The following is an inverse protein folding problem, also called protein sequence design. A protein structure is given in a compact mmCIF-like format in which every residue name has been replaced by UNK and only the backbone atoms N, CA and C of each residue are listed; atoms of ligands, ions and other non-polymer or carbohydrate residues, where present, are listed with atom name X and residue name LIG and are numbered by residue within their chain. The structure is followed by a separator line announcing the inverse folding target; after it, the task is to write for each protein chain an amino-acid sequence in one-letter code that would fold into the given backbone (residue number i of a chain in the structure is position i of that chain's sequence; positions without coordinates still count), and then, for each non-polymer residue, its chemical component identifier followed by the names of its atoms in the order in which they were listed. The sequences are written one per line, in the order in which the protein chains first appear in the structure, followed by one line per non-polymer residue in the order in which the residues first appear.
data_IF_774215231412
#
_entry.id   IF_774215231412
#
_cell.length_a   1.000
_cell.length_b   1.000
_cell.length_c   1.000
_cell.angle_alpha   90.00
_cell.angle_beta   90.00
_cell.angle_gamma   90.00
#
_symmetry.space_group_name_H-M   'P 1'
#
loop_
_entity.id
_entity.type
_entity.pdbx_description
1 polymer ?
#
# COMPACT_ATOMS: atom_id res chain seq x y z
N UNK A 1 10.82 1.84 7.17
CA UNK A 1 10.48 0.81 7.03
C UNK A 1 8.59 0.80 6.90
N UNK A 2 8.29 0.41 5.72
CA UNK A 2 6.68 0.68 5.80
C UNK A 2 5.92 -0.90 6.30
N UNK A 3 4.57 -0.77 6.99
CA UNK A 3 4.40 -2.06 7.36
C UNK A 3 2.87 -1.95 6.48
N UNK A 4 2.22 -3.18 6.20
CA UNK A 4 1.22 -3.40 5.69
C UNK A 4 0.14 -4.54 6.43
N UNK A 5 -0.69 -4.17 7.01
CA UNK A 5 -2.39 -4.81 7.67
C UNK A 5 -2.81 -5.67 6.05
N UNK A 6 -3.06 -7.18 6.49
CA UNK A 6 -3.69 -7.91 5.94
C UNK A 6 -4.70 -8.20 6.80
N UNK A 7 -5.92 -7.44 6.71
CA UNK A 7 -7.32 -8.11 7.28
C UNK A 7 -8.28 -8.98 6.49
N UNK A 8 -9.00 -9.51 6.79
CA UNK A 8 -10.26 -10.39 6.07
C UNK A 8 -10.89 -10.75 6.92
N UNK A 9 -12.06 -11.71 6.63
CA UNK A 9 -12.65 -12.80 7.67
C UNK A 9 -12.05 -14.35 7.37
N UNK A 10 -12.51 -15.32 8.33
CA UNK A 10 -11.87 -16.16 7.89
C UNK A 10 -11.85 -16.88 7.01
N UNK A 11 -11.24 -17.72 6.03
CA UNK A 11 -11.22 -18.37 4.72
C UNK A 11 -11.13 -17.39 3.83
N UNK A 12 -11.00 -16.38 3.53
CA UNK A 12 -11.10 -14.97 2.77
C UNK A 12 -10.18 -15.21 1.45
N UNK A 13 -8.98 -16.02 2.15
CA UNK A 13 -7.54 -15.98 1.65
C UNK A 13 -6.51 -15.32 2.03
N UNK A 14 -6.25 -14.40 3.05
CA UNK A 14 -5.10 -13.77 4.00
C UNK A 14 -3.94 -14.26 3.57
N UNK A 15 -3.69 -15.98 3.94
CA UNK A 15 -2.62 -16.63 4.07
C UNK A 15 -1.86 -16.77 2.41
N UNK A 16 -2.98 -17.23 1.87
CA UNK A 16 -2.97 -17.36 0.29
C UNK A 16 -2.35 -16.15 -0.46
N UNK A 17 -2.93 -14.76 -0.09
CA UNK A 17 -2.35 -13.68 -0.42
C UNK A 17 -1.21 -13.59 -0.01
N UNK A 18 -0.97 -13.35 2.12
CA UNK A 18 0.26 -13.42 2.05
C UNK A 18 1.57 -14.47 0.79
N UNK A 19 1.52 -15.80 1.08
CA UNK A 19 2.42 -16.33 0.38
C UNK A 19 2.38 -16.03 -1.18
N UNK A 20 1.45 -15.43 -1.61
CA UNK A 20 2.05 -14.75 -3.09
C UNK A 20 2.86 -13.47 -3.18
N UNK A 21 2.07 -12.68 -2.00
CA UNK A 21 3.26 -11.53 -1.99
C UNK A 21 4.81 -12.32 -1.39
N UNK A 22 5.49 -12.81 -0.61
CA UNK A 22 6.12 -13.74 -0.32
C UNK A 22 7.14 -13.80 -1.96
N UNK A 23 6.49 -14.83 -2.22
CA UNK A 23 6.72 -15.39 -3.73
C UNK A 23 7.16 -14.40 -4.91
N UNK A 24 6.04 -13.82 -4.64
CA UNK A 24 6.63 -11.79 -5.93
C UNK A 24 6.87 -11.14 -5.14
N UNK A 25 7.65 -10.83 -4.39
CA UNK A 25 8.20 -9.67 -3.40
C UNK A 25 9.46 -8.90 -4.14
N UNK A 26 10.06 -8.71 -5.37
CA UNK A 26 10.40 -7.78 -6.23
C UNK A 26 11.58 -7.74 -5.87
N UNK A 27 12.66 -8.78 -4.88
CA UNK A 27 13.73 -8.72 -4.47
C UNK A 27 13.77 -7.94 -3.13
N UNK A 28 12.48 -7.90 -2.52
CA UNK A 28 12.53 -6.76 -1.39
C UNK A 28 12.67 -7.90 -0.20
N UNK A 29 12.94 -7.71 1.03
CA UNK A 29 13.41 -8.38 2.33
C UNK A 29 12.04 -8.35 3.62
N UNK A 30 11.22 -9.62 3.02
CA UNK A 30 9.67 -8.98 4.09
C UNK A 30 9.92 -9.97 5.31
N UNK A 31 9.64 -8.97 6.26
CA UNK A 31 9.72 -9.69 7.56
C UNK A 31 7.65 -9.40 8.04
N UNK A 32 7.31 -10.80 8.32
CA UNK A 32 6.75 -11.19 8.66
C UNK A 32 5.94 -11.38 10.30
N UNK A 33 4.58 -10.86 9.94
CA UNK A 33 4.33 -11.06 11.95
C UNK A 33 3.22 -11.55 11.71
N UNK A 34 2.43 -13.15 12.11
CA UNK A 34 0.73 -13.63 12.57
C UNK A 34 0.79 -13.41 12.95
N UNK A 35 -0.26 -12.60 13.52
CA UNK A 35 -1.37 -13.00 14.46
C UNK A 35 -2.30 -13.63 14.46
N UNK A 36 -2.49 -14.90 14.93
CA UNK A 36 -3.33 -15.90 15.23
C UNK A 36 -4.12 -16.25 16.45
N UNK A 37 -5.17 -16.03 16.78
CA UNK A 37 -6.29 -16.07 18.22
C UNK A 37 -5.94 -17.30 18.39
N UNK A 38 -4.93 -18.14 18.64
CA UNK A 38 -5.28 -19.65 19.12
C UNK A 38 -3.70 -20.30 20.12
N UNK A 39 -4.22 -21.45 20.54
CA UNK A 39 -2.94 -22.09 21.00
C UNK A 39 -2.40 -22.84 20.25
N UNK A 40 -2.69 -22.99 18.96
CA UNK A 40 -1.52 -23.84 17.63
C UNK A 40 -2.01 -22.70 16.49
N UNK A 41 -0.47 -21.73 15.99
CA UNK A 41 -0.26 -21.06 14.95
C UNK A 41 -0.25 -21.65 13.50
N UNK A 42 -1.44 -22.39 13.08
CA UNK A 42 -2.01 -23.31 11.41
C UNK A 42 -1.07 -22.17 10.53
N UNK A 43 -1.52 -21.17 10.58
CA UNK A 43 -0.89 -20.16 9.44
C UNK A 43 0.51 -19.85 9.86
N UNK A 44 0.95 -19.40 10.90
CA UNK A 44 2.23 -19.46 10.43
C UNK A 44 3.07 -20.87 10.24
N UNK A 45 2.64 -21.80 10.79
CA UNK A 45 3.24 -23.05 10.41
C UNK A 45 2.90 -23.25 8.80
N UNK A 46 1.68 -22.61 8.13
CA UNK A 46 1.59 -22.98 6.58
C UNK A 46 2.36 -22.00 5.83
N UNK A 47 2.58 -20.81 6.41
CA UNK A 47 4.10 -19.65 5.67
C UNK A 47 5.43 -20.38 6.00
N UNK A 48 5.27 -20.97 7.28
CA UNK A 48 6.96 -21.30 7.32
C UNK A 48 7.22 -23.19 6.24
N UNK A 49 6.02 -23.59 6.23
CA UNK A 49 6.46 -25.16 5.28
C UNK A 49 5.91 -24.76 3.60
N UNK A 50 5.84 -23.37 3.84
CA UNK A 50 6.19 -23.08 1.92
C UNK A 50 7.44 -22.74 1.98
N UNK A 51 8.06 -22.08 2.97
CA UNK A 51 9.56 -21.18 3.05
C UNK A 51 10.75 -22.56 3.37
N UNK A 52 10.38 -23.65 3.78
CA UNK A 52 11.05 -24.94 4.27
C UNK A 52 11.32 -25.75 2.77
N UNK A 53 10.45 -25.72 1.88
CA UNK A 53 10.52 -26.51 0.17
C UNK A 53 11.38 -25.40 -0.59
N UNK A 54 12.81 -25.42 -0.32
CA UNK A 54 13.84 -24.60 -1.17
C UNK A 54 14.23 -23.24 -1.29
N UNK A 55 13.46 -22.51 -0.17
CA UNK A 55 14.01 -21.10 -0.20
C UNK A 55 14.78 -21.13 1.18
N UNK A 56 16.11 -21.66 1.42
CA UNK A 56 17.22 -21.33 1.97
C UNK A 56 17.38 -20.02 2.04
N UNK A 57 16.87 -19.26 3.35
CA UNK A 57 17.40 -18.20 3.64
C UNK A 57 18.54 -16.68 3.28
N UNK A 58 18.27 -17.42 1.25
CA UNK A 58 18.66 -16.66 0.16
C UNK A 58 17.31 -15.44 0.70
N UNK A 59 16.79 -15.57 0.26
CA UNK A 59 15.10 -14.61 0.30
C UNK A 59 15.01 -13.43 1.69
N UNK A 60 15.78 -13.73 2.88
CA UNK A 60 15.66 -13.30 4.19
C UNK A 60 14.04 -12.53 4.16
N UNK A 61 13.11 -13.69 4.63
CA UNK A 61 12.04 -13.64 5.30
C UNK A 61 12.38 -13.86 6.99
N UNK A 62 12.24 -13.20 7.66
CA UNK A 62 11.89 -13.81 8.99
C UNK A 62 10.07 -13.33 9.25
N UNK A 63 9.74 -14.81 9.97
CA UNK A 63 8.23 -14.68 10.50
C UNK A 63 8.67 -14.89 12.40
N UNK A 64 7.83 -14.05 12.55
CA UNK A 64 7.85 -13.88 14.01
C UNK A 64 6.21 -14.00 14.54
N UNK A 65 6.18 -14.82 15.59
CA UNK A 65 4.78 -15.08 16.39
C UNK A 65 4.72 -14.45 17.32
N UNK A 66 3.26 -14.47 17.46
CA UNK A 66 3.34 -13.22 19.04
C UNK A 66 2.90 -13.82 19.72
N UNK A 67 3.44 -15.24 20.11
CA UNK A 67 3.23 -16.03 21.51
C UNK A 67 3.85 -15.11 22.96
N UNK A 68 2.57 -14.57 23.39
CA UNK A 68 3.34 -13.34 24.45
C UNK A 68 4.00 -12.29 24.37
N UNK A 69 4.30 -11.72 23.55
CA UNK A 69 4.93 -10.28 22.94
C UNK A 69 3.81 -9.72 22.48
N UNK A 70 3.69 -8.30 22.63
CA UNK A 70 2.98 -7.10 22.29
C UNK A 70 3.16 -6.85 20.52
N UNK A 71 2.35 -6.41 19.92
CA UNK A 71 2.43 -6.07 18.74
C UNK A 71 3.79 -5.39 18.08
N UNK A 72 4.31 -4.02 18.70
CA UNK A 72 4.94 -2.87 19.29
C UNK A 72 6.50 -4.10 19.35
N UNK A 73 6.17 -5.03 20.15
CA UNK A 73 7.63 -6.13 20.45
C UNK A 73 7.60 -6.68 19.23
N UNK A 74 7.29 -7.52 18.64
CA UNK A 74 7.38 -8.12 17.43
C UNK A 74 7.74 -6.90 15.96
N UNK A 75 7.43 -5.81 15.91
CA UNK A 75 7.61 -4.73 14.95
C UNK A 75 9.21 -4.40 15.61
N UNK A 76 9.35 -4.09 17.08
CA UNK A 76 10.91 -4.10 17.19
C UNK A 76 11.67 -4.85 16.74
N UNK A 77 11.50 -6.15 16.93
CA UNK A 77 12.31 -7.16 16.43
C UNK A 77 13.09 -6.88 15.14
N UNK A 78 12.22 -6.66 14.22
CA UNK A 78 12.16 -6.65 12.71
C UNK A 78 12.98 -5.56 12.03
N UNK A 79 12.32 -3.94 12.98
CA UNK A 79 12.53 -2.27 12.18
C UNK A 79 13.55 -2.18 13.86
N UNK A 80 14.35 -2.20 13.45
CA UNK A 80 15.35 -1.30 14.35
C UNK A 80 17.00 -0.91 13.43
N UNK A 81 17.91 -0.15 14.27
CA UNK A 81 19.02 0.16 13.65
C UNK A 81 19.62 -0.86 12.60
N UNK A 82 20.36 -0.92 11.93
CA UNK A 82 20.94 -1.92 10.86
C UNK A 82 20.11 -3.78 10.63
N UNK A 83 18.49 -3.21 10.85
CA UNK A 83 17.86 -4.51 10.57
C UNK A 83 18.30 -4.36 8.28
N UNK A 84 17.56 -5.55 7.76
CA UNK A 84 17.98 -6.25 6.18
C UNK A 84 16.51 -5.87 6.30
N UNK A 85 15.36 -5.35 6.50
CA UNK A 85 14.10 -5.96 6.50
C UNK A 85 13.51 -4.43 5.42
N UNK A 86 13.32 -4.60 4.54
CA UNK A 86 12.45 -3.49 3.58
C UNK A 86 10.94 -3.19 3.95
N UNK A 87 10.53 -4.51 4.14
CA UNK A 87 8.80 -3.91 4.53
C UNK A 87 8.63 -5.26 5.36
N UNK A 88 7.62 -4.86 6.44
CA UNK A 88 6.52 -5.90 7.07
C UNK A 88 5.43 -5.92 6.76
N UNK A 89 4.92 -6.97 6.46
CA UNK A 89 3.87 -7.43 6.21
C UNK A 89 3.02 -8.36 7.22
N UNK A 90 1.97 -7.63 7.76
CA UNK A 90 1.24 -8.21 9.38
C UNK A 90 0.00 -8.98 8.95
N UNK A 91 -0.18 -10.39 9.01
CA UNK A 91 -1.62 -11.41 8.99
C UNK A 91 -2.17 -10.79 10.01
N UNK A 92 -3.77 -10.21 9.66
CA UNK A 92 -4.54 -10.50 11.38
C UNK A 92 -5.53 -11.49 11.23
N UNK A 93 -5.57 -12.35 12.65
CA UNK A 93 -6.86 -12.88 12.36
C UNK A 93 -7.89 -12.54 11.99
N UNK A 94 -8.43 -13.62 11.84
CA UNK A 94 -9.75 -13.62 10.88
C UNK A 94 -10.92 -12.93 11.63
N UNK A 95 -11.35 -12.51 12.93
CA UNK A 95 -11.61 -12.13 14.04
C UNK A 95 -11.41 -10.98 14.88
N UNK A 96 -9.88 -10.20 14.34
CA UNK A 96 -9.33 -9.32 14.86
C UNK A 96 -9.96 -8.06 14.78
N UNK A 97 -10.65 -7.26 15.54
CA UNK A 97 -10.47 -6.27 15.73
C UNK A 97 -10.04 -5.05 14.94
N UNK A 98 -10.88 -4.79 13.48
CA UNK A 98 -9.57 -3.92 12.85
C UNK A 98 -9.26 -2.61 13.00
N UNK A 99 -10.54 -1.73 13.96
CA UNK A 99 -10.31 -0.58 14.59
C UNK A 99 -8.70 -0.34 15.66
N UNK A 100 -8.90 -1.40 16.29
CA UNK A 100 -7.88 -1.81 17.76
C UNK A 100 -6.52 -2.07 16.82
N UNK A 101 -6.55 -2.72 15.78
CA UNK A 101 -5.54 -2.89 15.05
C UNK A 101 -4.77 -1.92 14.04
N UNK A 102 -5.62 -0.91 13.88
CA UNK A 102 -5.35 0.20 13.02
C UNK A 102 -4.55 1.29 14.18
N UNK A 103 -4.97 1.25 15.66
CA UNK A 103 -4.81 2.09 16.19
C UNK A 103 -3.66 1.80 16.97
N UNK A 104 -3.30 0.83 17.35
CA UNK A 104 -1.57 0.05 17.83
C UNK A 104 -0.81 0.34 16.56
N UNK A 105 -1.12 0.05 14.93
CA UNK A 105 -0.28 0.90 13.92
C UNK A 105 0.11 1.47 14.36
N UNK A 106 -0.96 3.03 14.06
CA UNK A 106 -0.74 4.22 14.04
C UNK A 106 -0.02 4.72 15.20
N UNK A 107 -0.25 4.38 16.58
CA UNK A 107 -0.25 4.77 18.08
C UNK A 107 1.61 4.53 17.79
N UNK A 108 2.58 3.29 17.24
CA UNK A 108 3.84 2.83 17.37
C UNK A 108 4.77 3.84 17.55
N UNK A 109 5.34 3.41 17.99
CA UNK A 109 6.18 5.09 18.47
C UNK A 109 7.99 4.30 18.06
N UNK A 110 7.76 3.56 17.31
CA UNK A 110 9.00 2.53 16.70
C UNK A 110 9.31 3.33 15.25
N UNK A 111 10.56 4.23 15.71
CA UNK A 111 11.55 5.23 14.91
C UNK A 111 11.68 4.66 13.41
N UNK A 112 12.00 3.51 13.24
CA UNK A 112 12.35 2.42 12.20
C UNK A 112 11.32 1.80 11.09
N UNK A 113 10.03 2.15 12.10
CA UNK A 113 8.25 1.59 11.28
C UNK A 113 7.43 2.86 10.88
N UNK A 114 6.79 2.06 10.15
CA UNK A 114 5.44 3.67 10.25
C UNK A 114 4.44 2.28 9.14
N UNK A 115 3.29 2.88 9.70
CA UNK A 115 2.12 2.19 8.84
C UNK A 115 1.74 2.37 7.57
N UNK A 116 1.45 1.69 6.57
CA UNK A 116 2.05 2.21 5.41
C UNK A 116 0.40 2.28 4.72
N UNK A 117 -0.61 0.57 4.98
CA UNK A 117 -1.47 0.11 4.86
C UNK A 117 -2.04 -0.67 5.02
N UNK A 118 -3.47 -0.70 5.30
CA UNK A 118 -4.55 -2.00 5.40
C UNK A 118 -5.24 -2.46 4.18
N UNK A 119 -5.07 -3.55 4.21
CA UNK A 119 -5.50 -4.55 3.36
C UNK A 119 -6.64 -5.55 3.47
N UNK A 120 -7.63 -5.16 3.17
CA UNK A 120 -8.72 -6.16 3.10
C UNK A 120 -9.11 -7.53 2.53
N UNK A 121 -8.98 -8.58 2.26
CA UNK A 121 -9.04 -9.83 1.69
C UNK A 121 -11.05 -9.96 2.09
N UNK A 122 -11.03 -10.24 0.53
CA UNK A 122 -12.74 -11.20 1.06
C UNK A 122 -13.02 -11.79 -0.14
N UNK A 123 -13.89 -13.05 0.53
CA UNK A 123 -14.18 -13.73 -0.09
C UNK A 123 -15.64 -12.96 -0.67
N UNK A 124 -15.25 -12.95 -2.35
CA UNK A 124 -16.70 -12.71 -3.44
C UNK A 124 -17.61 -13.54 -3.31
N UNK A 125 -17.99 -15.37 -2.92
CA UNK A 125 -19.00 -15.70 -2.75
C UNK A 125 -19.44 -15.34 -1.97
N UNK A 126 -19.03 -15.08 -0.57
CA UNK A 126 -19.02 -14.91 0.82
C UNK A 126 -19.69 -13.73 1.36
N UNK A 127 -19.12 -12.49 0.64
CA UNK A 127 -19.33 -11.19 1.39
C UNK A 127 -21.10 -10.50 1.82
N UNK A 128 -21.84 -11.05 1.02
CA UNK A 128 -22.99 -10.69 1.69
C UNK A 128 -23.71 -10.70 2.98
N UNK A 129 -23.31 -12.37 2.91
CA UNK A 129 -23.62 -13.24 3.93
C UNK A 129 -22.96 -13.15 5.20
N UNK A 130 -21.32 -13.15 4.95
CA UNK A 130 -20.75 -12.69 5.76
C UNK A 130 -21.05 -11.35 6.61
N UNK A 131 -21.47 -10.18 5.96
CA UNK A 131 -21.37 -9.22 6.60
C UNK A 131 -22.90 -9.03 7.56
N UNK A 132 -24.40 -10.03 6.97
CA UNK A 132 -25.62 -10.09 7.93
C UNK A 132 -25.16 -10.67 9.00
N UNK A 133 -24.30 -11.43 9.18
CA UNK A 133 -23.41 -12.33 10.45
C UNK A 133 -22.63 -12.10 11.19
N UNK A 134 -22.14 -10.78 10.81
CA UNK A 134 -20.19 -10.24 11.36
C UNK A 134 -20.29 -8.68 11.12
N UNK A 135 -21.02 -7.99 12.65
CA UNK A 135 -20.89 -7.01 12.30
C UNK A 135 -19.44 -6.44 11.88
N UNK A 136 -18.57 -6.74 12.44
CA UNK A 136 -17.03 -6.00 12.25
C UNK A 136 -16.34 -6.41 10.95
N UNK A 137 -17.15 -7.07 10.03
CA UNK A 137 -16.71 -7.65 8.73
C UNK A 137 -16.81 -6.03 8.20
N UNK A 138 -18.26 -5.36 8.43
CA UNK A 138 -18.05 -3.73 7.94
C UNK A 138 -17.38 -3.14 8.05
N UNK A 139 -16.59 -2.84 9.35
CA UNK A 139 -15.59 -1.87 9.86
C UNK A 139 -14.35 -2.59 9.24
N UNK A 140 -14.30 -3.76 9.21
CA UNK A 140 -12.80 -3.98 8.23
C UNK A 140 -12.98 -3.80 6.62
N UNK A 141 -14.14 -3.39 6.30
CA UNK A 141 -14.16 -2.87 4.53
C UNK A 141 -13.94 -1.47 4.65
N UNK A 142 -14.51 -0.91 5.74
CA UNK A 142 -14.53 0.33 5.62
C UNK A 142 -13.55 1.58 6.12
N UNK A 143 -12.56 0.49 6.91
CA UNK A 143 -11.32 1.16 7.72
C UNK A 143 -10.21 0.60 6.74
N UNK A 144 -10.33 -0.05 5.25
CA UNK A 144 -9.54 -0.79 4.77
C UNK A 144 -8.82 0.62 3.30
N UNK A 145 -7.68 0.16 3.35
CA UNK A 145 -7.56 1.44 2.08
C UNK A 145 -7.25 1.29 0.59
N UNK A 146 -7.04 -0.36 0.84
CA UNK A 146 -7.29 -1.84 -0.08
C UNK A 146 -8.11 -3.02 -0.07
N UNK A 147 -9.29 -3.14 -1.10
CA UNK A 147 -10.21 -4.23 -1.05
C UNK A 147 -9.56 -5.11 -1.96
N UNK A 148 -9.17 -6.58 -1.68
CA UNK A 148 -9.03 -7.47 -2.67
C UNK A 148 -10.15 -8.26 -2.48
N UNK A 149 -11.09 -8.29 -3.69
CA UNK A 149 -11.90 -8.95 -3.98
C UNK A 149 -11.53 -10.66 -4.77
N UNK A 150 -11.30 -11.69 -3.54
CA UNK A 150 -10.56 -12.75 -3.65
C UNK A 150 -12.19 -13.68 -4.41
N UNK A 151 -11.51 -14.91 -5.08
CA UNK A 151 -12.24 -15.82 -5.60
C UNK A 151 -13.67 -15.39 -6.52
N UNK A 152 -13.55 -14.35 -7.40
CA UNK A 152 -13.95 -14.20 -8.55
C UNK A 152 -14.31 -15.34 -9.42
N UNK A 153 -13.20 -15.91 -10.00
CA UNK A 153 -13.58 -17.10 -10.53
C UNK A 153 -14.97 -17.79 -10.58
N UNK A 154 -15.59 -18.21 -8.90
CA UNK A 154 -16.27 -18.19 -8.70
C UNK A 154 -17.68 -17.54 -8.61
N UNK A 155 -17.91 -16.63 -9.20
CA UNK A 155 -19.29 -15.69 -9.82
C UNK A 155 -18.80 -15.71 -11.04
N UNK A 156 -20.70 -15.49 -11.57
CA UNK A 156 -21.02 -15.38 -12.73
C UNK A 156 -21.01 -13.96 -12.70
N UNK A 157 -21.04 -13.16 -13.98
CA UNK A 157 -20.64 -11.33 -13.92
C UNK A 157 -21.73 -10.57 -13.27
N UNK A 158 -23.00 -10.96 -13.65
CA UNK A 158 -23.96 -10.58 -12.59
C UNK A 158 -23.61 -10.34 -11.14
N UNK A 159 -23.29 -11.60 -10.60
CA UNK A 159 -23.12 -11.48 -9.05
C UNK A 159 -21.64 -10.49 -8.92
N UNK A 160 -21.12 -11.03 -9.36
CA UNK A 160 -19.75 -9.90 -9.25
C UNK A 160 -19.93 -8.74 -9.47
N UNK A 161 -21.05 -8.39 -10.40
CA UNK A 161 -21.42 -6.47 -10.28
C UNK A 161 -22.06 -6.13 -8.97
N UNK A 162 -23.05 -7.49 -8.63
CA UNK A 162 -23.50 -6.46 -7.34
C UNK A 162 -22.65 -6.31 -5.99
N UNK A 163 -21.72 -7.14 -6.07
CA UNK A 163 -20.69 -7.24 -4.72
C UNK A 163 -20.10 -6.26 -5.53
N UNK A 164 -19.18 -5.66 -6.35
CA UNK A 164 -18.48 -4.12 -6.64
C UNK A 164 -19.33 -3.33 -5.82
N UNK A 165 -20.72 -2.77 -6.41
CA UNK A 165 -21.65 -2.32 -6.51
C UNK A 165 -21.82 -1.89 -4.85
N UNK A 166 -21.78 -3.02 -4.21
CA UNK A 166 -22.15 -3.33 -2.63
C UNK A 166 -20.88 -2.54 -2.11
N UNK A 167 -19.41 -2.95 -2.00
CA UNK A 167 -18.16 -2.81 -1.95
C UNK A 167 -17.96 -1.08 -1.92
N UNK A 168 -18.47 -0.49 -3.22
CA UNK A 168 -18.24 0.63 -3.60
C UNK A 168 -19.09 1.64 -2.93
N UNK A 169 -20.04 0.84 -2.63
CA UNK A 169 -21.25 1.48 -1.18
C UNK A 169 -20.55 1.53 0.45
N UNK A 170 -19.88 0.18 0.81
CA UNK A 170 -19.39 0.61 1.97
C UNK A 170 -18.22 1.39 2.34
N UNK A 171 -17.26 1.28 0.76
CA UNK A 171 -16.28 2.08 1.23
C UNK A 171 -16.11 2.56 -0.06
N UNK A 172 -16.54 4.02 -0.97
CA UNK A 172 -16.05 4.47 -1.80
C UNK A 172 -14.94 5.16 -2.05
N UNK A 173 -13.92 5.20 -0.92
CA UNK A 173 -12.16 5.75 -1.48
C UNK A 173 -11.46 4.61 -1.27
N UNK A 174 -11.62 3.27 -1.03
CA UNK A 174 -10.46 1.97 -1.38
C UNK A 174 -10.74 2.00 -2.52
N UNK A 175 -9.71 1.39 -3.04
CA UNK A 175 -8.97 0.79 -4.30
C UNK A 175 -9.58 -0.80 -4.15
N UNK A 176 -10.32 -1.12 -5.18
CA UNK A 176 -10.64 -2.21 -4.98
C UNK A 176 -9.64 -3.64 -6.47
N UNK A 177 -9.36 -4.30 -6.04
CA UNK A 177 -8.61 -4.94 -6.73
C UNK A 177 -9.16 -6.65 -7.13
N UNK A 178 -9.05 -6.96 -8.14
CA UNK A 178 -9.60 -8.37 -8.24
C UNK A 178 -8.46 -9.78 -8.14
N UNK A 179 -9.17 -10.44 -7.84
CA UNK A 179 -7.86 -11.73 -7.62
C UNK A 179 -8.96 -13.09 -7.95
N UNK A 180 -7.77 -14.40 -8.44
CA UNK A 180 -8.02 -14.69 -8.34
C UNK A 180 -6.93 -15.89 -7.85
N UNK A 181 -7.40 -16.76 -6.11
CA UNK A 181 -6.32 -17.53 -5.29
C UNK A 181 -5.79 -16.69 -4.70
N UNK A 182 -5.68 -15.45 -4.59
CA UNK A 182 -4.86 -14.37 -3.85
C UNK A 182 -3.89 -13.83 -5.06
N UNK A 183 -4.44 -13.95 -5.91
CA UNK A 183 -3.16 -13.22 -6.87
C UNK A 183 -2.93 -11.89 -7.09
N UNK A 184 -2.60 -10.97 -7.20
CA UNK A 184 -2.42 -9.55 -7.59
C UNK A 184 -1.15 -9.41 -7.91
N UNK A 185 -0.97 -8.12 -8.51
CA UNK A 185 0.01 -7.76 -8.87
C UNK A 185 0.83 -6.97 -7.34
N UNK A 186 1.72 -7.67 -7.10
CA UNK A 186 2.06 -6.97 -5.56
C UNK A 186 3.23 -5.47 -5.78
N UNK A 187 3.16 -5.07 -6.91
CA UNK A 187 3.90 -3.46 -7.39
C UNK A 187 2.78 -2.54 -6.52
N UNK A 188 1.57 -3.46 -6.72
CA UNK A 188 0.33 -2.36 -6.08
C UNK A 188 0.16 -1.79 -4.73
N UNK A 189 0.97 -3.14 -3.99
CA UNK A 189 0.83 -3.51 -2.50
C UNK A 189 2.13 -2.75 -1.85
N UNK A 190 3.59 -3.59 -2.68
CA UNK A 190 4.94 -3.06 -2.14
C UNK A 190 5.05 -2.25 -2.66
N UNK A 191 5.85 -1.79 -1.76
CA UNK A 191 6.98 -0.70 -2.29
C UNK A 191 8.38 -0.08 -1.84
N UNK A 192 9.34 -0.57 -1.80
CA UNK A 192 10.67 -0.06 -0.76
C UNK A 192 11.03 1.49 -0.90
N UNK A 193 10.96 1.96 0.79
CA UNK A 193 11.33 3.54 1.14
C UNK A 193 12.75 3.76 -0.02
N UNK A 194 13.55 3.43 -0.45
CA UNK A 194 14.48 3.70 -1.13
C UNK A 194 14.14 3.36 -3.02
N UNK A 195 14.13 4.23 -3.62
CA UNK A 195 13.88 4.28 -5.34
C UNK A 195 15.73 3.34 -5.30
N UNK A 196 15.44 2.29 -6.06
CA UNK A 196 16.90 1.57 -6.44
C UNK A 196 17.24 2.75 -7.70
N UNK A 197 17.74 3.23 -7.79
CA UNK A 197 17.75 4.16 -9.00
C UNK A 197 18.24 3.20 -10.18
N UNK A 198 17.22 3.52 -11.28
CA UNK A 198 17.51 2.66 -12.14
C UNK A 198 18.71 2.76 -12.74
N UNK A 199 19.75 2.00 -12.51
CA UNK A 199 20.70 1.76 -13.54
C UNK A 199 20.45 2.22 -14.91
N UNK A 200 21.11 3.38 -15.60
CA UNK A 200 20.93 3.94 -16.75
C UNK A 200 20.77 2.72 -18.19
N UNK A 201 19.20 2.73 -18.66
CA UNK A 201 19.74 1.63 -19.68
C UNK A 201 18.41 0.60 -19.25
N UNK A 202 18.03 0.01 -18.27
CA UNK A 202 16.43 -0.96 -17.78
C UNK A 202 15.13 0.15 -18.22
N UNK A 203 14.64 0.32 -19.74
CA UNK A 203 13.69 0.37 -19.65
C UNK A 203 12.85 -0.83 -19.00
N UNK A 204 12.02 -0.48 -17.97
CA UNK A 204 11.43 -1.91 -17.22
C UNK A 204 10.43 -2.73 -18.70
N UNK A 205 11.21 -3.71 -19.20
CA UNK A 205 10.78 -4.40 -20.04
C UNK A 205 10.11 -5.84 -18.87
N UNK A 206 8.86 -5.12 -19.64
CA UNK A 206 7.68 -6.46 -19.34
C UNK A 206 8.06 -7.69 -19.47
N UNK A 207 8.98 -8.70 -19.17
CA UNK A 207 9.29 -10.22 -19.27
C UNK A 207 7.89 -10.97 -19.64
N UNK A 208 8.40 -10.96 -21.12
CA UNK A 208 6.85 -11.78 -21.40
C UNK A 208 7.56 -13.04 -21.27
N UNK A 209 6.99 -13.78 -20.59
CA UNK A 209 7.23 -15.45 -20.00
C UNK A 209 5.55 -15.65 -20.29
N UNK A 210 5.34 -16.75 -21.79
CA UNK A 210 4.28 -16.92 -21.72
C UNK A 210 3.79 -18.11 -20.44
N UNK A 211 2.91 -17.79 -19.87
CA UNK A 211 2.25 -19.23 -18.96
C UNK A 211 1.12 -18.17 -18.11
N UNK A 212 0.32 -17.85 -18.74
CA UNK A 212 -1.39 -17.61 -18.31
C UNK A 212 -2.17 -17.05 -18.79
N UNK A 213 -2.98 -17.30 -19.85
CA UNK A 213 -4.03 -16.51 -20.32
C UNK A 213 -5.05 -15.98 -19.24
N UNK A 214 -5.28 -14.97 -19.46
CA UNK A 214 -7.20 -14.42 -18.47
C UNK A 214 -6.80 -13.43 -17.21
N UNK A 215 -5.62 -12.59 -17.03
CA UNK A 215 -5.76 -11.77 -16.16
C UNK A 215 -4.59 -10.25 -16.28
N UNK A 216 -4.33 -10.29 -17.13
CA UNK A 216 -3.23 -8.90 -17.72
C UNK A 216 -4.81 -7.79 -17.40
N UNK A 217 -4.43 -7.15 -16.15
CA UNK A 217 -4.66 -6.02 -15.97
C UNK A 217 -4.07 -5.01 -16.68
N UNK A 218 -3.66 -4.59 -17.16
CA UNK A 218 -2.69 -3.35 -17.91
C UNK A 218 -2.40 -2.31 -17.00
N UNK A 219 -1.50 -2.67 -15.92
CA UNK A 219 -1.52 -1.23 -14.82
C UNK A 219 -0.55 -0.37 -15.78
N UNK A 220 -0.72 1.05 -15.42
CA UNK A 220 0.13 1.63 -16.41
C UNK A 220 1.27 2.52 -14.86
N UNK A 221 2.11 2.90 -15.15
CA UNK A 221 3.10 3.90 -14.57
C UNK A 221 2.96 5.55 -15.21
N UNK A 222 3.22 6.83 -14.27
CA UNK A 222 3.02 7.65 -15.06
C UNK A 222 4.16 8.28 -14.11
N UNK A 223 5.25 8.58 -14.65
CA UNK A 223 6.27 9.82 -13.87
C UNK A 223 6.23 11.43 -13.99
N UNK A 224 6.40 12.05 -13.38
CA UNK A 224 6.50 13.60 -13.48
C UNK A 224 7.90 13.69 -13.08
N UNK A 225 8.49 14.61 -13.33
CA UNK A 225 9.66 15.50 -13.01
C UNK A 225 9.75 17.36 -13.11
N UNK A 226 9.66 17.77 -12.05
CA UNK A 226 9.78 19.19 -12.04
C UNK A 226 10.75 19.90 -11.11
N UNK A 227 11.89 20.88 -11.83
CA UNK A 227 12.36 21.32 -10.99
C UNK A 227 12.09 22.91 -10.78
N UNK A 228 11.01 23.05 -10.84
CA UNK A 228 10.47 23.78 -10.66
C UNK A 228 9.40 23.95 -9.44
N UNK A 229 9.24 24.50 -8.51
CA UNK A 229 8.11 24.29 -7.19
C UNK A 229 6.83 24.28 -7.58
N UNK A 230 6.59 23.60 -6.64
CA UNK A 230 4.60 23.20 -7.03
C UNK A 230 4.23 23.89 -6.13
N UNK A 231 2.48 24.46 -6.47
CA UNK A 231 1.68 25.11 -5.51
C UNK A 231 1.52 24.42 -4.15
N UNK A 232 1.70 24.83 -3.08
CA UNK A 232 0.75 23.29 -2.18
C UNK A 232 -0.78 23.31 -1.89
N UNK A 233 -1.09 24.82 -2.62
CA UNK A 233 -2.82 24.59 -2.47
C UNK A 233 -3.22 23.73 -3.41
N UNK A 234 -3.08 23.75 -4.75
CA UNK A 234 -2.89 23.25 -5.96
C UNK A 234 -2.81 21.92 -6.17
N UNK A 235 -1.61 21.53 -5.21
CA UNK A 235 -1.36 20.75 -4.61
C UNK A 235 -2.60 19.89 -3.68
N UNK A 236 -2.98 20.24 -2.65
CA UNK A 236 -4.45 19.49 -1.70
C UNK A 236 -5.07 19.25 -2.81
N UNK A 237 -5.67 19.64 -3.80
CA UNK A 237 -6.71 20.13 -4.67
C UNK A 237 -6.59 18.41 -5.23
N UNK A 238 -5.33 18.63 -5.66
CA UNK A 238 -4.90 17.87 -6.84
C UNK A 238 -5.24 16.35 -6.25
N UNK A 239 -4.43 15.98 -4.84
CA UNK A 239 -4.22 14.49 -4.34
C UNK A 239 -5.84 14.37 -4.07
N UNK A 240 -6.54 15.04 -4.11
CA UNK A 240 -8.21 15.33 -3.26
C UNK A 240 -9.06 14.56 -4.75
N UNK A 241 -8.78 15.14 -5.81
CA UNK A 241 -9.28 14.86 -7.09
C UNK A 241 -8.47 13.50 -7.91
N UNK A 242 -7.90 12.82 -7.49
CA UNK A 242 -6.76 11.67 -8.10
C UNK A 242 -8.32 10.95 -8.60
N UNK A 243 -7.94 10.12 -9.66
CA UNK A 243 -8.91 8.89 -10.03
C UNK A 243 -8.90 7.75 -9.12
N UNK A 244 -9.64 7.06 -8.99
CA UNK A 244 -9.25 6.05 -8.78
C UNK A 244 -8.98 4.92 -8.81
N UNK A 245 -8.79 5.05 -10.01
CA UNK A 245 -7.82 4.11 -11.10
C UNK A 245 -6.12 4.10 -10.64
N UNK A 246 -6.00 4.96 -9.45
CA UNK A 246 -4.59 5.39 -9.22
C UNK A 246 -4.65 4.58 -7.86
N UNK A 247 -3.87 3.91 -7.58
CA UNK A 247 -3.78 2.72 -6.25
C UNK A 247 -2.67 3.23 -5.30
N UNK A 248 -1.67 3.67 -6.30
CA UNK A 248 -0.44 4.28 -5.82
C UNK A 248 0.57 5.34 -6.26
N UNK A 249 1.21 5.96 -5.10
CA UNK A 249 2.21 7.32 -5.47
C UNK A 249 3.19 7.49 -4.78
N UNK A 250 4.13 7.65 -5.71
CA UNK A 250 5.06 7.79 -4.36
C UNK A 250 6.08 9.01 -4.79
N UNK A 251 6.79 9.62 -4.23
CA UNK A 251 8.00 10.42 -4.74
C UNK A 251 8.48 11.55 -3.40
N UNK A 252 9.04 12.57 -4.21
CA UNK A 252 9.19 13.65 -3.26
C UNK A 252 8.77 14.85 -3.96
N UNK A 253 8.43 16.10 -3.21
CA UNK A 253 7.56 17.18 -3.60
C UNK A 253 8.25 18.70 -3.47
N UNK A 254 8.83 19.43 -4.56
CA UNK A 254 9.20 20.67 -3.70
C UNK A 254 8.36 21.71 -4.22
N UNK A 255 8.18 22.35 -3.45
CA UNK A 255 7.16 23.60 -3.18
C UNK A 255 7.88 25.20 -2.83
N UNK A 256 8.99 25.18 -2.95
CA UNK A 256 9.93 26.46 -3.21
C UNK A 256 9.68 27.20 -2.47
N UNK A 257 9.04 27.55 -1.63
CA UNK A 257 8.35 28.75 -0.92
C UNK A 257 9.07 29.19 0.43
N UNK A 258 9.41 29.73 1.34
CA UNK A 258 10.00 30.28 2.23
C UNK A 258 9.26 29.85 3.55
N UNK A 259 9.92 29.00 4.01
CA UNK A 259 9.76 27.78 5.45
C UNK A 259 8.57 26.64 5.02
N UNK A 260 9.04 26.17 3.17
CA UNK A 260 8.69 24.79 2.50
C UNK A 260 9.64 24.74 1.75
N UNK A 261 11.09 25.09 2.22
CA UNK A 261 11.98 24.58 1.36
C UNK A 261 12.67 23.27 1.29
N UNK A 262 12.58 22.37 2.54
CA UNK A 262 13.09 21.62 2.60
C UNK A 262 12.14 20.01 1.61
N UNK A 263 12.63 19.08 1.33
CA UNK A 263 12.09 18.12 0.62
C UNK A 263 11.00 17.37 1.15
N UNK A 264 10.02 17.10 0.55
CA UNK A 264 8.64 16.60 0.95
C UNK A 264 8.61 15.26 0.55
N UNK A 265 8.66 14.23 0.90
CA UNK A 265 8.37 12.22 0.61
C UNK A 265 7.09 12.27 0.97
N UNK A 266 6.73 11.85 -0.55
CA UNK A 266 4.69 11.77 -0.84
C UNK A 266 4.79 10.25 -0.86
N UNK A 267 3.64 9.68 -0.25
CA UNK A 267 3.74 8.61 -0.16
C UNK A 267 1.84 8.02 -0.63
N UNK A 268 1.42 7.43 -1.67
CA UNK A 268 -0.21 7.26 -1.28
C UNK A 268 -0.02 5.67 -1.82
N UNK A 269 -1.28 4.97 -1.03
CA UNK A 269 -1.25 3.44 -1.33
C UNK A 269 -3.16 3.59 -1.02
N UNK A 270 -4.18 3.51 -2.03
CA UNK A 270 -5.04 3.72 -1.76
C UNK A 270 -5.53 5.26 -1.38
N UNK A 271 -6.67 5.03 0.03
CA UNK A 271 -6.82 6.81 -0.11
C UNK A 271 -6.08 7.16 0.83
N UNK A 272 -5.05 6.43 1.47
CA UNK A 272 -4.48 7.45 2.30
C UNK A 272 -3.06 7.54 2.00
N UNK A 273 -2.93 8.98 2.31
CA UNK A 273 -2.09 9.42 1.79
C UNK A 273 -0.86 9.92 3.38
N UNK A 274 0.72 10.44 2.87
CA UNK A 274 1.18 10.40 3.77
C UNK A 274 2.55 11.79 3.21
N UNK A 275 2.68 12.71 4.49
CA UNK A 275 3.99 13.43 3.57
C UNK A 275 4.68 13.22 4.82
N UNK A 276 6.42 12.99 4.34
CA UNK A 276 7.53 13.16 5.14
C UNK A 276 8.45 14.51 5.03
N UNK A 277 8.82 15.47 5.82
CA UNK A 277 9.78 15.97 5.51
C UNK A 277 11.28 15.30 5.88
N UNK A 278 11.92 15.91 4.83
CA UNK A 278 13.06 15.49 4.80
C UNK A 278 14.43 16.34 4.60
N UNK A 279 15.86 16.85 4.54
CA UNK A 279 16.36 17.52 3.55
C UNK A 279 16.93 16.92 2.81
N UNK A 280 17.38 17.69 0.93
CA UNK A 280 18.06 17.72 0.22
C UNK A 280 19.17 17.15 0.08
N UNK A 281 19.85 16.72 1.47
CA UNK A 281 21.18 16.98 1.87
C UNK A 281 22.12 16.83 0.09
N UNK A 282 22.19 18.35 -0.41
CA UNK A 282 23.35 18.77 -0.92
C UNK A 282 22.76 18.47 -2.42
N UNK A 283 21.38 17.73 -2.89
CA UNK A 283 21.02 17.25 -4.46
C UNK A 283 19.80 18.73 -4.58
N UNK A 284 20.19 19.15 -5.52
CA UNK A 284 19.15 20.30 -5.88
C UNK A 284 17.50 19.60 -5.79
N UNK A 285 16.85 20.79 -5.50
CA UNK A 285 15.68 20.81 -4.97
C UNK A 285 14.86 20.14 -6.08
N UNK A 286 14.00 19.47 -5.90
CA UNK A 286 12.99 19.03 -7.50
C UNK A 286 11.61 18.17 -7.43
N UNK A 287 11.29 17.69 -7.73
CA UNK A 287 9.99 17.11 -7.56
C UNK A 287 10.10 15.83 -8.47
N UNK A 288 9.60 14.69 -7.95
CA UNK A 288 9.66 13.74 -8.79
C UNK A 288 8.84 12.68 -7.96
N UNK A 289 7.70 12.16 -8.84
CA UNK A 289 6.54 11.28 -8.48
C UNK A 289 6.02 10.21 -9.39
N UNK A 290 5.96 9.40 -8.94
CA UNK A 290 5.61 8.15 -10.15
C UNK A 290 4.18 7.52 -9.29
N UNK A 291 2.95 7.46 -10.09
CA UNK A 291 1.80 7.18 -10.11
C UNK A 291 1.45 5.86 -10.69
N UNK A 292 1.12 4.77 -9.93
CA UNK A 292 0.65 3.39 -10.81
C UNK A 292 -1.16 3.38 -10.81
N UNK A 293 -1.38 2.87 -12.03
CA UNK A 293 -3.27 2.81 -11.52
C UNK A 293 -2.81 1.82 -12.83
N UNK A 294 -4.83 1.49 -13.10
CA UNK A 294 -5.49 1.12 -14.12
C UNK A 294 -6.05 1.50 -14.96
N UNK A 295 -6.03 1.83 -16.29
CA UNK A 295 -7.27 2.49 -17.27
C UNK A 295 -7.39 3.96 -16.50
N UNK A 296 -6.63 4.68 -16.06
CA UNK A 296 -6.51 6.24 -15.98
C UNK A 296 -6.20 7.42 -17.06
N UNK A 297 -6.60 7.92 -16.92
CA UNK A 297 -6.23 8.71 -18.67
C UNK A 297 -4.94 9.40 -17.72
N UNK A 298 -3.73 8.90 -18.42
CA UNK A 298 -2.49 9.76 -18.32
C UNK A 298 -2.44 10.67 -18.78
N UNK A 299 -2.71 11.32 -20.18
CA UNK A 299 -2.53 12.84 -20.55
C UNK A 299 -3.36 13.82 -19.75
N UNK A 300 -4.25 13.73 -19.10
CA UNK A 300 -5.11 14.29 -18.32
C UNK A 300 -5.14 14.16 -17.28
N UNK A 301 -4.15 13.76 -16.45
CA UNK A 301 -2.99 13.60 -15.18
C UNK A 301 -2.27 14.20 -15.12
N UNK A 302 -1.09 13.96 -16.98
CA UNK A 302 -0.32 14.60 -16.92
C UNK A 302 -0.49 16.52 -17.38
N UNK A 303 -1.62 16.71 -17.57
CA UNK A 303 -2.06 18.20 -18.00
C UNK A 303 -2.42 19.12 -16.34
N UNK A 304 -2.71 18.20 -15.21
CA UNK A 304 -3.64 18.53 -13.92
C UNK A 304 -1.98 18.38 -13.64
N UNK A 305 -1.31 17.88 -13.66
CA UNK A 305 0.34 18.05 -12.81
C UNK A 305 1.10 19.51 -13.67
N UNK A 306 0.93 20.08 -15.04
CA UNK A 306 1.77 20.93 -15.55
C UNK A 306 0.81 22.06 -14.73
N UNK A 307 -0.18 21.89 -14.47
CA UNK A 307 -0.97 22.85 -13.92
C UNK A 307 -0.67 23.49 -12.16
N UNK A 308 0.27 22.60 -11.82
CA UNK A 308 0.21 22.31 -10.45
C UNK A 308 1.92 23.10 -10.35
N UNK A 309 2.22 23.23 -11.30
CA UNK A 309 3.69 24.16 -11.38
C UNK A 309 3.68 25.79 -11.22
N UNK A 310 4.37 26.23 -10.01
CA UNK A 310 4.31 27.61 -9.69
C UNK A 310 5.07 28.65 -10.54
N UNK A 311 4.42 29.05 -10.85
CA UNK A 311 5.54 30.61 -11.51
C UNK A 311 5.73 31.57 -10.91
N UNK A 312 5.70 31.54 -9.78
CA UNK A 312 5.66 32.76 -8.62
C UNK A 312 5.07 32.50 -7.46
N UNK A 313 5.98 31.47 -7.01
CA UNK A 313 6.08 30.93 -4.95
C UNK A 313 6.34 32.03 -3.95
N UNK A 314 6.99 33.37 -4.31
CA UNK A 314 6.77 33.91 -3.06
C UNK A 314 6.09 34.78 -2.55
N UNK A 315 4.50 34.64 -3.30
CA UNK A 315 3.02 35.34 -2.72
C UNK A 315 1.95 34.65 -2.18
N UNK A 316 2.38 33.01 -1.11
CA UNK A 316 1.80 32.66 -0.54
C UNK A 316 1.62 32.62 0.82
N UNK A 317 0.47 32.85 1.08
CA UNK A 317 0.45 33.05 2.51
C UNK A 317 0.38 32.03 3.72
N UNK A 318 0.93 32.31 5.20
CA UNK A 318 0.91 31.60 6.24
C UNK A 318 0.11 30.30 6.12
N UNK A 319 -1.25 30.82 5.93
CA UNK A 319 -2.24 29.98 5.76
C UNK A 319 -1.92 28.58 5.01
N UNK A 320 -1.36 28.90 4.01
CA UNK A 320 -1.23 28.20 2.64
C UNK A 320 0.07 26.66 3.48
N UNK A 321 0.71 27.00 4.34
CA UNK A 321 1.35 26.28 5.44
C UNK A 321 1.18 25.00 5.93
N UNK A 322 -0.30 25.52 6.38
CA UNK A 322 -0.80 24.89 7.18
C UNK A 322 -1.63 23.90 6.92
N UNK A 323 -2.06 23.83 5.36
CA UNK A 323 -2.47 23.06 4.76
C UNK A 323 -1.90 22.16 4.31
N UNK A 324 -0.54 22.28 4.33
CA UNK A 324 0.73 21.16 4.08
C UNK A 324 0.75 20.35 5.34
N UNK A 325 1.09 21.32 6.31
CA UNK A 325 1.14 20.76 7.55
C UNK A 325 0.54 19.74 8.34
N UNK A 326 -0.79 19.72 7.43
CA UNK A 326 -2.03 18.84 8.45
C UNK A 326 -1.88 17.17 7.65
N UNK A 327 -0.64 16.79 7.07
CA UNK A 327 -0.41 16.21 6.68
C UNK A 327 0.90 15.54 7.76
N UNK A 328 1.36 15.59 8.88
CA UNK A 328 2.20 15.49 9.84
C UNK A 328 1.77 14.44 10.78
#
# INVERSE_FOLDING_TARGET
MPIMAIVGFIGAGKTTLLNHILKENQGLKIGVIVNDFGDINIDAMLVARQTDQELELSNGCICCSLEGSSLDDAIGQLAHAGSTIDYIVIEASGLAEPRELLRLLESSKNEYARFDSMVAVIDATNVLSTEEKHPGFHEQLALSDVLILNKIDLLKPAQLKKVRDYLGFINEHARLLEAENGRVDTRLLLEPESPRTPTSGEQLALSDDNHASHLHHTYSSVSFTSTKPLDPKKWDDFIGALPREIYRAKGFIYFGMKGLEQKYGFQLVGNRHDMKIDEWRGAPPKTELVFIGNGFDEEGLRKQFDELIDQSPQDLSNDTIMDVLRYK
#
